data_IF_160802755566
#
_entry.id   IF_160802755566
#
_cell.length_a   1.000
_cell.length_b   1.000
_cell.length_c   1.000
_cell.angle_alpha   90.00
_cell.angle_beta   90.00
_cell.angle_gamma   90.00
#
_symmetry.space_group_name_H-M   'P 1'
#
loop_
_entity.id
_entity.type
_entity.pdbx_description
1 polymer ?
#
# COMPACT_ATOMS: atom_id res chain seq x y z
N UNK A 1 -16.19 -5.87 -19.03
CA UNK A 1 -16.50 -4.39 -18.87
C UNK A 1 -16.92 -3.76 -17.40
N UNK A 2 -16.07 -3.36 -17.08
CA UNK A 2 -16.87 -2.59 -15.92
C UNK A 2 -18.31 -1.66 -16.10
N UNK A 3 -19.01 -1.50 -15.41
CA UNK A 3 -20.19 -0.82 -15.23
C UNK A 3 -19.70 0.78 -15.42
N UNK A 4 -20.00 1.73 -16.44
CA UNK A 4 -19.64 2.73 -15.92
C UNK A 4 -20.49 3.60 -14.88
N UNK A 5 -19.49 4.44 -14.39
CA UNK A 5 -19.79 5.04 -13.38
C UNK A 5 -20.77 6.10 -13.49
N UNK A 6 -22.07 6.06 -13.00
CA UNK A 6 -23.84 6.74 -12.57
C UNK A 6 -22.70 8.61 -12.56
N UNK A 7 -23.52 9.54 -13.21
CA UNK A 7 -23.28 11.02 -13.19
C UNK A 7 -23.11 11.39 -11.66
N UNK A 8 -24.16 11.40 -11.00
CA UNK A 8 -23.94 11.26 -9.57
C UNK A 8 -23.18 10.72 -8.50
N UNK A 9 -22.76 9.33 -8.96
CA UNK A 9 -21.96 8.64 -7.92
C UNK A 9 -20.73 9.78 -8.11
N UNK A 10 -19.92 9.80 -9.45
CA UNK A 10 -18.91 10.55 -9.99
C UNK A 10 -18.62 12.00 -9.83
N UNK A 11 -20.29 12.67 -9.28
CA UNK A 11 -20.30 14.20 -8.43
C UNK A 11 -19.76 13.99 -7.25
N UNK A 12 -20.64 12.44 -6.02
CA UNK A 12 -20.29 12.38 -4.76
C UNK A 12 -18.80 12.21 -4.60
N UNK A 13 -17.75 11.24 -5.42
CA UNK A 13 -16.50 10.72 -5.64
C UNK A 13 -15.88 12.30 -5.55
N UNK A 14 -15.83 13.02 -6.85
CA UNK A 14 -15.53 14.34 -6.93
C UNK A 14 -15.53 15.33 -6.14
N UNK A 15 -16.62 15.80 -5.24
CA UNK A 15 -16.48 16.61 -4.13
C UNK A 15 -16.05 15.51 -2.72
N UNK A 16 -15.81 14.35 -2.97
CA UNK A 16 -15.09 13.95 -1.74
C UNK A 16 -15.97 14.03 -0.23
N UNK A 17 -17.38 13.66 -0.64
CA UNK A 17 -18.10 13.25 -0.06
C UNK A 17 -18.82 11.56 0.46
N UNK A 18 -18.02 11.03 -0.42
CA UNK A 18 -17.90 9.42 -0.41
C UNK A 18 -16.79 9.15 -0.69
N UNK A 19 -16.39 7.94 -0.32
CA UNK A 19 -15.46 6.70 -1.10
C UNK A 19 -15.79 6.20 -1.74
N UNK A 20 -14.55 5.72 -2.90
CA UNK A 20 -14.81 4.97 -3.74
C UNK A 20 -15.38 3.18 -3.35
N UNK A 21 -15.52 2.30 -3.48
CA UNK A 21 -16.13 1.20 -3.02
C UNK A 21 -15.10 0.04 -4.15
N UNK A 22 -14.73 0.47 -5.47
CA UNK A 22 -13.92 -0.68 -6.06
C UNK A 22 -12.81 0.57 -6.69
N UNK A 23 -11.97 -0.17 -7.40
CA UNK A 23 -10.55 0.66 -8.34
C UNK A 23 -10.71 0.87 -9.37
N UNK A 24 -12.09 0.75 -9.74
CA UNK A 24 -12.52 1.91 -10.97
C UNK A 24 -12.94 3.21 -10.39
N UNK A 25 -13.68 2.93 -9.73
CA UNK A 25 -13.86 4.17 -8.98
C UNK A 25 -12.85 5.13 -8.33
N UNK A 26 -11.73 4.54 -7.83
CA UNK A 26 -10.49 5.31 -7.40
C UNK A 26 -9.73 5.89 -8.72
N UNK A 27 -10.19 5.19 -9.48
CA UNK A 27 -9.42 5.73 -10.53
C UNK A 27 -10.01 6.95 -11.49
N UNK A 28 -11.88 7.37 -11.30
CA UNK A 28 -12.17 7.61 -12.01
C UNK A 28 -12.67 9.50 -11.16
N UNK A 29 -11.98 9.22 -10.26
CA UNK A 29 -11.58 10.34 -9.11
C UNK A 29 -11.53 11.66 -10.43
N UNK A 30 -11.85 12.49 -10.40
CA UNK A 30 -10.93 14.08 -10.73
C UNK A 30 -10.41 14.71 -9.71
N UNK A 31 -8.56 14.89 -9.46
CA UNK A 31 -8.16 15.32 -8.39
C UNK A 31 -8.33 17.07 -8.60
N UNK A 32 -8.61 17.48 -9.71
CA UNK A 32 -8.28 18.87 -9.89
C UNK A 32 -9.73 19.47 -9.10
N UNK A 33 -11.55 19.02 -9.66
CA UNK A 33 -12.26 18.77 -9.20
C UNK A 33 -12.41 18.86 -7.18
N UNK A 34 -11.59 17.39 -7.15
CA UNK A 34 -11.52 17.07 -5.64
C UNK A 34 -11.09 18.17 -4.57
N UNK A 35 -9.58 18.78 -5.67
CA UNK A 35 -8.75 19.34 -4.74
C UNK A 35 -9.24 21.00 -4.85
N UNK A 36 -10.23 21.48 -5.70
CA UNK A 36 -10.84 22.34 -5.51
C UNK A 36 -12.18 22.44 -4.20
N UNK A 37 -12.83 21.44 -3.97
CA UNK A 37 -13.65 21.30 -3.09
C UNK A 37 -12.70 21.26 -1.42
N UNK A 38 -12.28 20.32 -1.65
CA UNK A 38 -11.39 20.50 -0.10
C UNK A 38 -10.15 20.99 0.44
N UNK A 39 -10.01 21.73 -0.48
CA UNK A 39 -8.49 22.36 0.08
C UNK A 39 -8.87 23.78 -1.14
N UNK A 40 -9.60 24.93 -0.56
CA UNK A 40 -10.39 25.98 -1.57
C UNK A 40 -9.05 27.11 -1.08
N UNK A 41 -8.36 27.29 -0.48
CA UNK A 41 -7.03 27.84 -0.52
C UNK A 41 -6.18 27.33 -1.81
N UNK A 42 -6.10 26.39 -2.19
CA UNK A 42 -5.27 26.57 -3.53
C UNK A 42 -5.16 27.40 -4.24
N UNK A 43 -4.29 27.97 -4.74
CA UNK A 43 -4.26 28.60 -6.08
C UNK A 43 -4.65 28.44 -7.80
N UNK A 44 -5.35 29.28 -8.54
CA UNK A 44 -5.69 28.35 -9.20
C UNK A 44 -4.58 27.67 -10.44
N UNK A 45 -3.24 28.08 -9.92
CA UNK A 45 -2.24 27.72 -10.65
C UNK A 45 -2.05 26.15 -10.04
N UNK A 46 -2.22 25.73 -9.21
CA UNK A 46 -2.29 24.73 -8.74
C UNK A 46 -3.40 23.47 -9.04
N UNK A 47 -4.23 24.14 -9.33
CA UNK A 47 -5.62 23.44 -9.08
C UNK A 47 -5.05 22.83 -11.44
N UNK A 48 -4.57 24.40 -12.31
CA UNK A 48 -4.17 24.12 -13.48
C UNK A 48 -3.10 22.95 -13.33
N UNK A 49 -2.18 22.88 -12.73
CA UNK A 49 -1.10 22.02 -12.62
C UNK A 49 -1.95 20.46 -12.65
N UNK A 50 -2.47 20.14 -11.64
CA UNK A 50 -3.36 18.81 -11.41
C UNK A 50 -4.03 18.77 -12.81
N UNK A 51 -5.16 19.65 -13.51
CA UNK A 51 -5.75 19.24 -14.81
C UNK A 51 -4.86 18.94 -15.78
N UNK A 52 -3.72 19.39 -15.92
CA UNK A 52 -2.64 19.23 -16.58
C UNK A 52 -2.03 17.95 -16.82
N UNK A 53 -2.07 17.31 -15.51
CA UNK A 53 -1.82 15.91 -15.07
C UNK A 53 -2.73 15.00 -15.29
N UNK A 54 -4.29 15.55 -15.33
CA UNK A 54 -5.14 14.09 -15.73
C UNK A 54 -5.03 12.86 -16.41
N UNK A 55 -4.34 12.93 -17.19
CA UNK A 55 -3.35 11.60 -18.12
C UNK A 55 -2.54 10.91 -17.33
N UNK A 56 -2.08 11.57 -16.26
CA UNK A 56 -0.82 10.85 -15.61
C UNK A 56 -1.03 9.41 -15.16
N UNK A 57 -0.83 8.49 -14.68
CA UNK A 57 -1.03 7.35 -13.69
C UNK A 57 -1.26 7.62 -12.73
N UNK A 58 -2.00 7.15 -11.67
CA UNK A 58 -2.54 7.46 -10.29
C UNK A 58 -1.34 7.42 -9.36
N UNK A 59 -0.50 7.07 -9.04
CA UNK A 59 0.74 7.30 -8.45
C UNK A 59 1.21 8.93 -8.40
N UNK A 60 1.95 9.07 -9.80
CA UNK A 60 2.06 10.06 -10.18
C UNK A 60 1.16 11.31 -9.91
N UNK A 61 -0.48 10.88 -10.11
CA UNK A 61 -1.44 12.28 -9.79
C UNK A 61 -1.59 12.12 -8.25
N UNK A 62 -1.39 11.32 -7.32
CA UNK A 62 -1.32 11.06 -6.27
C UNK A 62 0.08 11.96 -5.55
N UNK A 63 1.25 11.66 -5.89
CA UNK A 63 2.71 12.07 -5.38
C UNK A 63 2.31 13.69 -5.72
N UNK A 64 1.80 14.57 -7.17
CA UNK A 64 1.30 15.69 -7.24
C UNK A 64 0.81 16.11 -6.60
N UNK A 65 -0.43 16.02 -5.97
CA UNK A 65 -1.58 16.53 -5.06
C UNK A 65 -1.65 16.71 -3.52
N UNK A 66 -0.45 15.87 -3.00
CA UNK A 66 0.31 16.15 -1.80
C UNK A 66 1.57 16.90 -2.25
N UNK A 67 2.17 16.87 -3.25
CA UNK A 67 3.30 18.54 -3.12
C UNK A 67 2.12 19.45 -3.38
N UNK A 68 1.54 19.61 -3.80
CA UNK A 68 0.39 20.83 -4.10
C UNK A 68 -0.27 21.20 -2.86
N UNK A 69 -0.64 20.46 -2.09
CA UNK A 69 -0.91 20.64 -0.42
C UNK A 69 0.31 21.01 0.00
N UNK A 70 1.49 20.56 -0.01
CA UNK A 70 2.77 20.93 0.96
C UNK A 70 2.90 22.67 0.06
N UNK A 71 3.17 22.64 -0.99
CA UNK A 71 3.39 23.90 -1.07
C UNK A 71 2.77 25.20 -1.03
N UNK A 72 1.51 25.01 -0.36
CA UNK A 72 0.48 25.68 -0.49
C UNK A 72 0.38 25.57 0.97
N UNK A 73 0.83 25.69 2.23
CA UNK A 73 1.62 25.34 3.67
C UNK A 73 -0.13 24.21 3.75
N UNK A 74 -0.23 23.43 3.29
CA UNK A 74 -1.42 22.26 4.07
C UNK A 74 -0.69 21.07 3.90
N UNK A 75 0.19 21.01 3.96
CA UNK A 75 1.50 19.58 4.09
C UNK A 75 0.84 18.74 5.28
N UNK A 76 0.15 19.32 6.04
CA UNK A 76 0.27 18.44 7.82
C UNK A 76 -0.80 17.36 7.50
N UNK A 77 -0.44 15.86 7.31
CA UNK A 77 -1.38 15.05 7.14
C UNK A 77 -2.30 14.69 8.35
N UNK A 78 -2.15 14.75 9.15
CA UNK A 78 -3.16 15.24 10.05
C UNK A 78 -4.64 15.78 9.95
N UNK A 79 -4.14 16.95 9.37
CA UNK A 79 -5.49 17.51 8.43
C UNK A 79 -6.09 16.37 7.22
N UNK A 80 -5.64 15.81 6.46
CA UNK A 80 -6.27 14.95 5.84
C UNK A 80 -6.60 13.03 5.74
N UNK A 81 -6.13 12.98 6.94
CA UNK A 81 -6.39 10.84 7.38
C UNK A 81 -7.65 10.74 7.94
N UNK A 82 -8.38 11.72 8.27
CA UNK A 82 -9.89 11.30 8.66
C UNK A 82 -11.04 11.51 7.58
N UNK A 83 -10.55 11.87 6.31
CA UNK A 83 -11.48 12.51 5.72
C UNK A 83 -12.26 11.46 5.13
N UNK A 84 -13.91 11.59 4.46
CA UNK A 84 -14.66 10.72 3.94
C UNK A 84 -13.80 9.86 2.34
N UNK A 85 -13.56 10.71 1.96
CA UNK A 85 -13.07 10.38 0.74
C UNK A 85 -11.79 9.53 0.70
N UNK A 86 -11.57 8.00 0.31
CA UNK A 86 -10.35 7.49 0.50
C UNK A 86 -8.68 8.17 0.09
N UNK A 87 -9.26 9.03 -1.65
CA UNK A 87 -8.43 9.41 -2.27
C UNK A 87 -7.73 10.57 -1.56
N UNK A 88 -8.69 11.21 -0.40
CA UNK A 88 -7.68 12.31 0.40
C UNK A 88 -7.03 12.06 1.31
N UNK A 89 -7.54 10.99 1.79
CA UNK A 89 -6.90 9.90 2.90
C UNK A 89 -5.80 9.36 2.20
N UNK A 90 -5.84 9.39 1.09
CA UNK A 90 -4.33 8.83 0.21
C UNK A 90 -3.66 9.13 0.10
N UNK A 91 -3.52 11.33 -0.26
CA UNK A 91 -2.99 12.01 -0.04
C UNK A 91 -2.31 12.50 1.44
N UNK A 92 -3.21 11.64 2.21
CA UNK A 92 -2.02 11.87 3.60
C UNK A 92 -0.90 10.95 3.54
N UNK A 93 -1.18 9.47 2.79
CA UNK A 93 -0.08 8.65 2.99
C UNK A 93 1.20 9.37 2.09
N UNK A 94 0.92 9.97 0.81
CA UNK A 94 1.96 10.47 -0.07
C UNK A 94 2.28 11.95 0.85
N UNK A 95 1.87 12.65 1.70
CA UNK A 95 2.41 13.43 2.11
C UNK A 95 3.34 12.96 3.55
N UNK A 96 3.13 12.07 4.13
CA UNK A 96 3.89 11.24 5.12
C UNK A 96 5.44 10.82 4.15
N UNK A 97 4.94 9.78 3.26
CA UNK A 97 5.95 9.29 2.71
C UNK A 97 7.04 10.31 1.77
N UNK A 98 6.55 11.90 1.33
CA UNK A 98 7.12 12.50 0.67
C UNK A 98 7.79 13.46 1.76
N UNK A 99 7.85 13.56 2.98
CA UNK A 99 8.49 14.43 4.27
C UNK A 99 10.19 13.65 3.96
N UNK A 100 10.81 14.94 3.36
CA UNK A 100 12.40 14.22 3.61
C UNK A 100 13.00 14.56 4.47
N UNK A 101 12.14 15.39 5.73
CA UNK A 101 12.93 15.71 7.02
C UNK A 101 12.73 14.56 8.12
N UNK A 102 11.67 13.05 8.03
CA UNK A 102 11.29 12.51 8.66
C UNK A 102 11.75 11.23 8.28
N UNK A 103 12.51 10.48 9.49
CA UNK A 103 13.07 9.36 9.22
C UNK A 103 12.02 7.94 8.77
N UNK A 104 12.28 6.72 8.62
CA UNK A 104 11.34 5.61 7.69
C UNK A 104 11.06 5.38 9.41
N UNK A 105 11.48 5.57 10.69
CA UNK A 105 10.64 4.80 11.73
C UNK A 105 9.79 6.02 11.80
N UNK A 106 9.61 7.17 11.87
CA UNK A 106 8.58 8.61 12.43
C UNK A 106 7.48 8.19 10.97
N UNK A 107 8.27 8.02 9.86
CA UNK A 107 7.58 7.92 8.50
C UNK A 107 5.97 6.51 8.79
N UNK A 108 6.74 5.46 9.34
CA UNK A 108 5.82 4.15 9.99
C UNK A 108 5.27 4.35 10.53
N UNK A 109 5.19 5.04 12.06
CA UNK A 109 4.55 5.48 12.71
C UNK A 109 3.46 6.57 12.50
N UNK A 110 3.53 7.53 11.88
CA UNK A 110 2.57 8.42 11.63
C UNK A 110 1.77 7.55 10.32
N UNK A 111 2.22 6.55 9.67
CA UNK A 111 1.28 5.65 8.56
C UNK A 111 0.41 4.78 9.43
N UNK A 112 0.70 4.85 10.76
CA UNK A 112 0.24 3.41 11.38
C UNK A 112 -1.59 3.25 11.05
N UNK A 113 -2.24 4.51 11.10
CA UNK A 113 -3.52 4.28 11.39
C UNK A 113 -4.28 4.47 9.81
N UNK A 114 -3.01 4.78 8.88
CA UNK A 114 -3.72 4.37 6.99
C UNK A 114 -3.24 3.45 7.27
N UNK A 115 -2.50 2.66 7.60
CA UNK A 115 -2.01 0.97 7.64
C UNK A 115 -3.17 0.35 7.85
N UNK A 116 -3.95 0.74 8.95
CA UNK A 116 -5.07 0.23 9.90
C UNK A 116 -6.43 0.70 9.42
N UNK A 117 -6.10 1.53 8.19
CA UNK A 117 -7.61 2.61 7.46
C UNK A 117 -8.67 1.50 6.93
N UNK A 118 -9.83 1.18 7.24
CA UNK A 118 -11.11 0.40 6.92
C UNK A 118 -11.08 0.32 5.45
N UNK A 119 -10.84 1.13 4.76
CA UNK A 119 -10.95 1.72 3.05
C UNK A 119 -9.52 0.86 2.46
N UNK A 120 -9.74 -0.01 1.62
CA UNK A 120 -8.83 -1.29 0.82
C UNK A 120 -7.66 0.25 0.44
N UNK A 121 -8.44 0.88 -0.53
CA UNK A 121 -7.42 1.73 -1.32
C UNK A 121 -6.31 2.71 -0.74
N UNK A 122 -6.83 2.59 0.77
CA UNK A 122 -5.96 3.76 1.19
C UNK A 122 -4.84 2.87 1.84
N UNK A 123 -5.59 1.82 2.55
CA UNK A 123 -3.93 1.02 2.69
C UNK A 123 -3.02 0.36 1.97
N UNK A 124 -3.73 0.24 0.38
CA UNK A 124 -2.67 0.15 -0.82
C UNK A 124 -1.85 1.48 -0.77
N UNK A 125 -2.28 2.88 -0.43
CA UNK A 125 -1.68 4.21 -0.76
C UNK A 125 -0.82 3.98 0.54
N UNK A 126 -0.81 3.72 1.68
CA UNK A 126 -0.31 3.61 2.51
C UNK A 126 1.62 2.68 2.31
N UNK A 127 1.61 2.23 2.14
CA UNK A 127 2.55 1.16 1.68
C UNK A 127 3.22 1.72 0.29
N UNK A 128 2.88 1.62 -0.66
CA UNK A 128 3.26 2.35 -1.97
C UNK A 128 3.45 3.81 -1.94
N UNK A 129 3.20 4.48 -0.67
CA UNK A 129 3.96 5.94 -0.13
C UNK A 129 5.25 5.43 0.06
N UNK A 130 5.63 4.44 0.70
CA UNK A 130 6.63 4.45 1.75
C UNK A 130 7.82 3.80 0.64
N UNK A 131 7.58 3.46 -0.47
CA UNK A 131 8.15 2.85 -0.81
C UNK A 131 9.65 2.43 -1.57
N UNK A 132 9.62 4.22 -1.49
CA UNK A 132 10.83 4.54 -2.03
C UNK A 132 12.31 4.74 -0.64
N UNK A 133 11.62 4.81 0.83
CA UNK A 133 12.08 4.73 1.71
C UNK A 133 12.40 3.41 2.23
N UNK A 134 11.37 2.73 1.96
CA UNK A 134 11.81 0.53 2.06
C UNK A 134 12.98 0.30 1.10
N UNK A 135 12.28 0.42 0.00
CA UNK A 135 13.93 -0.05 -0.88
C UNK A 135 15.04 0.41 -0.72
N UNK A 136 15.65 2.00 -0.11
CA UNK A 136 16.52 1.96 0.25
C UNK A 136 17.17 1.54 1.87
N UNK A 137 16.12 1.24 2.37
CA UNK A 137 16.80 0.59 3.74
C UNK A 137 15.90 -0.71 3.92
N UNK A 138 16.03 -1.52 3.30
CA UNK A 138 15.01 -2.75 3.60
C UNK A 138 15.26 -3.43 4.48
N UNK A 139 16.42 -3.79 5.76
CA UNK A 139 17.13 -4.20 6.57
C UNK A 139 16.17 -3.69 7.56
N UNK A 140 16.15 -2.27 7.43
CA UNK A 140 15.43 -1.67 8.51
C UNK A 140 13.91 -1.65 8.36
N UNK A 141 14.00 -1.32 7.64
CA UNK A 141 12.27 -1.63 7.24
C UNK A 141 11.74 -2.64 7.70
N UNK A 142 12.57 -4.04 7.65
CA UNK A 142 11.90 -5.29 8.21
C UNK A 142 12.04 -5.41 9.71
N UNK A 143 12.68 -4.90 10.02
CA UNK A 143 13.30 -4.73 11.42
C UNK A 143 12.06 -4.06 12.24
N UNK A 144 11.56 -2.76 11.69
CA UNK A 144 10.41 -2.24 12.21
C UNK A 144 9.09 -2.54 12.09
N UNK A 145 8.65 -3.79 10.64
CA UNK A 145 7.55 -4.37 10.55
C UNK A 145 7.60 -5.41 11.61
N UNK A 146 8.84 -6.22 11.60
CA UNK A 146 8.64 -7.51 12.09
C UNK A 146 7.48 -7.80 13.62
N UNK A 147 7.45 -6.27 14.47
CA UNK A 147 6.59 -6.35 15.39
C UNK A 147 4.91 -6.27 14.88
N UNK A 148 4.84 -5.47 13.90
CA UNK A 148 3.28 -5.58 13.43
C UNK A 148 3.11 -6.92 12.85
N UNK A 149 3.84 -8.02 12.53
CA UNK A 149 3.45 -9.37 12.54
C UNK A 149 1.80 -9.75 13.52
N UNK A 150 2.42 -9.30 14.77
CA UNK A 150 1.69 -9.47 16.06
C UNK A 150 0.68 -8.47 16.13
N UNK A 151 0.10 -7.43 16.00
CA UNK A 151 -0.98 -6.91 15.98
C UNK A 151 -1.95 -6.91 16.02
N UNK A 152 -3.60 -7.09 16.68
CA UNK A 152 -4.45 -7.53 16.51
C UNK A 152 -5.22 -7.43 14.94
N UNK A 153 -4.87 -6.12 14.53
CA UNK A 153 -5.64 -5.39 13.54
C UNK A 153 -4.94 -6.78 12.23
N UNK A 154 -5.45 -7.57 11.50
CA UNK A 154 -4.95 -8.40 10.25
C UNK A 154 -4.42 -6.85 8.95
N UNK A 155 -5.11 -5.88 9.42
CA UNK A 155 -4.47 -4.76 8.43
C UNK A 155 -2.94 -4.55 8.52
N UNK A 156 -2.96 -4.13 9.76
CA UNK A 156 -1.70 -3.90 10.35
C UNK A 156 -0.62 -5.00 9.89
N UNK A 157 -0.73 -6.38 10.29
CA UNK A 157 -0.16 -7.52 9.51
C UNK A 157 0.11 -8.21 8.07
N UNK A 158 -1.09 -7.03 7.49
CA UNK A 158 -0.90 -7.19 5.97
C UNK A 158 0.22 -6.49 5.63
N UNK A 159 0.00 -5.13 6.26
CA UNK A 159 0.76 -3.80 5.89
C UNK A 159 2.47 -4.58 5.66
N UNK A 160 2.76 -4.99 7.32
CA UNK A 160 3.72 -5.56 7.62
C UNK A 160 5.02 -6.56 6.28
N UNK A 161 3.86 -7.23 6.04
CA UNK A 161 4.66 -8.18 4.90
C UNK A 161 4.29 -7.80 3.70
N UNK A 162 3.14 -6.77 3.33
CA UNK A 162 2.98 -6.10 1.73
C UNK A 162 3.97 -5.36 1.27
N UNK A 163 4.35 -4.50 1.98
CA UNK A 163 5.69 -3.18 1.93
C UNK A 163 6.65 -3.78 1.59
N UNK A 164 6.85 -4.69 2.15
CA UNK A 164 8.37 -5.92 1.78
C UNK A 164 8.02 -6.68 0.77
N UNK A 165 7.08 -6.79 -0.13
CA UNK A 165 7.40 -7.86 -1.41
C UNK A 165 8.03 -7.70 -2.13
N UNK A 166 8.95 -8.62 -2.74
CA UNK A 166 10.09 -8.88 -3.60
C UNK A 166 9.59 -8.00 -4.64
N UNK A 167 8.70 -8.56 -5.42
CA UNK A 167 8.13 -7.36 -6.10
C UNK A 167 6.88 -6.84 -6.65
N UNK A 168 6.78 -5.50 -6.58
CA UNK A 168 5.85 -4.76 -6.43
C UNK A 168 5.13 -4.67 -7.95
N UNK A 169 3.47 -4.90 -8.71
CA UNK A 169 3.91 -4.72 -9.93
C UNK A 169 3.62 -2.76 -10.02
N UNK A 170 3.07 -2.37 -9.28
CA UNK A 170 3.02 -0.79 -9.52
C UNK A 170 4.32 0.04 -8.57
N UNK A 171 5.46 -0.52 -8.29
CA UNK A 171 6.92 -0.52 -7.27
C UNK A 171 8.23 -0.91 -7.57
N UNK A 172 9.04 -0.08 -7.10
CA UNK A 172 10.45 -0.45 -7.51
C UNK A 172 10.34 -1.85 -6.88
N UNK A 173 11.19 -2.83 -7.23
CA UNK A 173 11.49 -4.05 -6.61
C UNK A 173 12.58 -3.93 -5.61
N UNK A 174 12.32 -4.59 -4.57
CA UNK A 174 13.29 -4.70 -3.78
C UNK A 174 14.92 -5.99 -4.04
N UNK A 175 15.62 -5.53 -4.09
CA UNK A 175 16.34 -6.43 -4.67
C UNK A 175 17.02 -7.19 -3.84
N UNK A 176 17.25 -6.95 -2.35
CA UNK A 176 17.99 -8.05 -1.31
C UNK A 176 16.74 -8.73 -1.24
N UNK A 177 15.55 -8.80 -0.87
CA UNK A 177 14.92 -9.94 -0.85
C UNK A 177 14.17 -10.66 -2.25
N UNK A 178 14.93 -10.09 -3.34
CA UNK A 178 14.42 -11.37 -4.70
C UNK A 178 15.92 -12.08 -4.47
N UNK A 179 17.55 -11.84 -4.14
CA UNK A 179 18.62 -12.45 -3.86
C UNK A 179 18.51 -13.45 -2.76
N UNK A 180 17.90 -13.18 -1.37
CA UNK A 180 18.24 -13.05 -0.55
C UNK A 180 16.52 -13.02 0.76
N UNK A 181 15.95 -13.89 -0.04
CA UNK A 181 14.45 -13.44 0.86
C UNK A 181 14.64 -14.48 2.15
N UNK A 182 15.57 -15.43 2.85
CA UNK A 182 15.72 -16.19 3.66
C UNK A 182 16.04 -14.83 5.15
N UNK A 183 16.27 -13.53 4.89
CA UNK A 183 16.25 -12.82 5.71
C UNK A 183 14.99 -12.35 6.19
N UNK A 184 13.74 -12.29 4.83
CA UNK A 184 12.44 -12.19 5.91
C UNK A 184 11.82 -12.85 6.42
N UNK A 185 12.58 -14.54 6.74
CA UNK A 185 12.16 -15.76 7.14
C UNK A 185 11.22 -15.13 8.49
N UNK A 186 12.01 -14.55 9.33
CA UNK A 186 11.26 -14.98 10.71
C UNK A 186 9.70 -13.70 10.48
N UNK A 187 9.71 -13.13 9.61
CA UNK A 187 8.36 -12.22 9.27
C UNK A 187 7.15 -13.28 8.75
N UNK A 188 7.64 -14.21 8.02
CA UNK A 188 6.80 -14.97 6.99
C UNK A 188 6.72 -16.16 8.07
N UNK A 189 7.34 -17.09 8.67
CA UNK A 189 7.05 -17.61 9.81
C UNK A 189 5.69 -17.14 10.66
N UNK A 190 6.26 -15.94 11.13
CA UNK A 190 5.22 -15.11 12.20
C UNK A 190 3.80 -15.22 11.70
N UNK A 191 3.93 -15.19 9.84
CA UNK A 191 2.64 -15.28 9.39
C UNK A 191 2.14 -16.05 8.90
N UNK A 192 2.84 -17.26 8.72
CA UNK A 192 2.81 -18.60 8.23
C UNK A 192 1.59 -19.13 8.49
N UNK A 193 0.54 -18.92 9.72
CA UNK A 193 -0.84 -19.47 10.19
C UNK A 193 -1.66 -18.54 10.57
N UNK A 194 -1.51 -17.20 9.79
CA UNK A 194 -2.33 -16.20 9.54
C UNK A 194 -3.66 -16.36 9.74
N UNK A 195 -5.05 -16.18 10.63
CA UNK A 195 -6.39 -16.83 10.37
C UNK A 195 -6.57 -16.18 9.36
N UNK A 196 -6.27 -14.52 8.73
CA UNK A 196 -6.86 -14.19 8.32
C UNK A 196 -6.43 -14.00 6.32
N UNK A 197 -7.83 -14.52 5.92
CA UNK A 197 -7.22 -14.67 4.49
C UNK A 197 -6.66 -13.18 3.77
N UNK A 198 -6.96 -12.64 4.06
CA UNK A 198 -6.30 -11.23 3.21
C UNK A 198 -4.69 -11.37 3.83
N UNK A 199 -4.33 -11.62 5.29
CA UNK A 199 -2.85 -11.50 5.44
C UNK A 199 -2.43 -12.58 4.55
N UNK A 200 -3.12 -13.93 4.52
CA UNK A 200 -2.73 -15.22 3.92
C UNK A 200 -2.54 -14.98 2.33
N UNK A 201 -2.93 -13.84 1.89
CA UNK A 201 -2.67 -13.26 0.68
C UNK A 201 -1.65 -12.86 0.20
N UNK A 202 -1.05 -12.02 1.13
CA UNK A 202 0.04 -10.97 1.40
C UNK A 202 1.43 -12.05 1.14
N UNK A 203 1.13 -12.95 2.17
CA UNK A 203 2.03 -13.90 2.34
C UNK A 203 2.49 -14.65 1.44
N UNK A 204 1.02 -15.19 0.44
CA UNK A 204 0.83 -15.89 -0.34
C UNK A 204 1.81 -15.19 -2.05
N UNK A 205 1.51 -14.13 -2.46
CA UNK A 205 2.20 -13.08 -2.97
C UNK A 205 3.43 -12.99 -2.57
N UNK A 206 3.97 -12.70 -1.82
CA UNK A 206 5.57 -12.21 -0.97
C UNK A 206 6.19 -13.55 -1.79
N UNK A 207 6.02 -14.82 -1.08
CA UNK A 207 6.68 -16.14 -1.37
C UNK A 207 6.62 -16.10 -2.89
N UNK A 208 5.23 -16.10 -3.86
CA UNK A 208 5.05 -16.34 -5.12
C UNK A 208 6.05 -15.35 -5.71
N UNK A 209 6.45 -13.77 -5.04
CA UNK A 209 7.13 -12.76 -6.01
C UNK A 209 8.98 -13.51 -5.44
N UNK A 210 9.44 -14.15 -4.35
CA UNK A 210 10.54 -14.28 -3.85
C UNK A 210 10.76 -15.89 -4.84
N UNK A 211 9.83 -16.83 -5.26
CA UNK A 211 9.87 -17.75 -6.07
C UNK A 211 10.50 -17.54 -7.72
N UNK A 212 10.63 -16.00 -8.14
CA UNK A 212 10.79 -15.95 -9.20
C UNK A 212 11.92 -15.78 -9.22
N UNK A 213 12.61 -15.64 -8.36
CA UNK A 213 14.12 -15.49 -9.15
C UNK A 213 14.65 -16.33 -7.71
N UNK A 214 14.00 -16.87 -6.69
CA UNK A 214 14.82 -18.17 -5.99
C UNK A 214 14.26 -19.41 -5.61
N UNK A 215 13.13 -19.96 -6.89
CA UNK A 215 12.25 -21.54 -7.12
C UNK A 215 13.16 -22.39 -5.95
N UNK A 216 14.37 -22.67 -6.16
CA UNK A 216 14.65 -23.83 -5.00
C UNK A 216 14.37 -23.64 -3.44
N UNK A 217 14.48 -22.25 -3.05
CA UNK A 217 14.17 -21.70 -1.50
C UNK A 217 13.08 -21.82 -1.44
N UNK A 218 12.02 -21.20 -2.37
CA UNK A 218 10.47 -20.95 -2.49
C UNK A 218 9.94 -22.79 -2.14
N UNK A 219 10.75 -23.60 -2.73
CA UNK A 219 10.18 -25.11 -2.97
C UNK A 219 10.18 -25.90 -1.55
N UNK A 220 12.08 -25.66 -1.40
CA UNK A 220 12.24 -26.32 0.27
C UNK A 220 11.19 -25.54 1.39
N UNK A 221 11.08 -24.04 1.41
CA UNK A 221 10.18 -23.59 2.44
C UNK A 221 9.14 -24.09 2.56
N UNK A 222 8.33 -24.39 1.12
CA UNK A 222 7.03 -24.64 1.38
C UNK A 222 6.99 -26.45 1.53
N UNK A 223 8.12 -27.54 0.90
CA UNK A 223 7.70 -28.58 1.78
C UNK A 223 8.03 -28.28 3.16
N UNK A 224 8.60 -27.55 3.88
CA UNK A 224 9.30 -27.53 5.54
C UNK A 224 7.71 -27.67 5.66
N UNK A 225 7.22 -26.42 5.56
CA UNK A 225 5.71 -25.72 5.93
C UNK A 225 4.62 -27.11 5.83
N UNK A 226 4.45 -27.87 4.63
CA UNK A 226 3.87 -28.92 4.64
C UNK A 226 4.12 -30.17 5.61
N UNK A 227 4.96 -29.98 5.92
CA UNK A 227 5.20 -31.38 7.23
C UNK A 227 5.11 -30.86 8.51
N UNK A 228 5.49 -29.20 8.91
CA UNK A 228 5.19 -28.86 9.92
C UNK A 228 4.08 -28.02 10.50
N UNK A 229 3.11 -27.68 9.48
CA UNK A 229 2.35 -26.39 9.41
C UNK A 229 0.83 -27.16 9.06
N UNK A 230 -0.10 -27.37 9.82
CA UNK A 230 -1.24 -28.96 9.43
C UNK A 230 -2.71 -27.88 9.38
N UNK A 231 -2.45 -26.80 9.49
CA UNK A 231 -3.50 -25.24 9.14
C UNK A 231 -4.05 -25.10 7.57
N UNK A 232 -5.31 -25.14 7.39
CA UNK A 232 -6.36 -24.63 6.22
C UNK A 232 -5.15 -23.47 5.95
N UNK A 233 -5.02 -22.97 7.03
CA UNK A 233 -4.74 -20.87 6.25
C UNK A 233 -3.33 -21.41 5.37
N UNK A 234 -2.35 -22.08 6.01
CA UNK A 234 -0.98 -22.51 5.39
C UNK A 234 -1.02 -23.34 4.52
N UNK A 235 -1.58 -24.22 4.47
CA UNK A 235 -2.28 -25.40 3.05
C UNK A 235 -2.57 -24.08 1.95
N UNK A 236 -3.44 -22.98 2.40
CA UNK A 236 -3.52 -22.16 1.22
C UNK A 236 -2.40 -20.79 0.74
N UNK A 237 -1.66 -20.39 1.78
CA UNK A 237 -0.39 -19.99 1.72
C UNK A 237 0.15 -20.40 0.50
N UNK A 238 0.76 -21.68 1.17
CA UNK A 238 1.69 -22.68 0.12
C UNK A 238 0.81 -22.96 -1.02
N UNK A 239 -0.38 -22.87 -1.59
CA UNK A 239 -1.31 -23.11 -3.17
C UNK A 239 -0.38 -22.13 -3.60
N UNK A 240 -1.13 -20.69 -3.15
CA UNK A 240 -1.45 -19.46 -3.34
C UNK A 240 0.39 -19.40 -4.02
N UNK A 241 1.82 -19.15 -3.52
CA UNK A 241 2.75 -19.26 -3.05
C UNK A 241 3.22 -19.83 -4.59
N UNK A 242 2.74 -21.42 -4.96
CA UNK A 242 3.60 -22.27 -5.95
C UNK A 242 2.46 -22.04 -7.43
N UNK A 243 1.96 -20.71 -7.00
CA UNK A 243 0.53 -20.74 -8.15
C UNK A 243 1.36 -20.78 -10.13
N UNK A 244 2.93 -20.04 -9.66
CA UNK A 244 3.32 -19.55 -11.22
C UNK A 244 4.53 -20.67 -11.07
N UNK A 245 4.32 -22.05 -10.59
CA UNK A 245 5.51 -23.02 -10.29
C UNK A 245 5.33 -24.51 -11.09
N UNK A 246 3.91 -24.60 -10.87
CA UNK A 246 2.91 -25.38 -11.46
C UNK A 246 3.24 -26.17 -12.75
#
# INVERSE_FOLDING_TARGET
MSPAIAAERLHALNTGSVAATHLAECLAVDFAALLQVVAPALAPEALQRMQDASGKGITLRMALAAQLLREAGQGDPVQWQDHASDTVRGWACYLIGSDARATLAEKLQQMRTLADDPHFGVREWAWLALRTDIVAAPMQALEYLQPWTQETSPYLRRFACEALRPRGVWATHIALFKQHPEHALPMLEALADDPERYVQDSVGNWLNDAGKTQPKWLRVLCTRWQHERHSDANAYIRKRALRSFR
#
